data_IF_859631369247
#
_entry.id   IF_859631369247
#
_cell.length_a   1.000
_cell.length_b   1.000
_cell.length_c   1.000
_cell.angle_alpha   90.00
_cell.angle_beta   90.00
_cell.angle_gamma   90.00
#
_symmetry.space_group_name_H-M   'P 1'
#
loop_
_entity.id
_entity.type
_entity.pdbx_description
1 polymer ?
#
# COMPACT_ATOMS: atom_id res chain seq x y z
N UNK A 1 -28.36 -0.24 -5.05
CA UNK A 1 -28.37 -1.07 -6.73
C UNK A 1 -30.17 -1.58 -5.85
N UNK A 2 -30.80 -2.18 -5.01
CA UNK A 2 -31.84 -2.67 -4.78
C UNK A 2 -33.08 -1.86 -5.22
N UNK A 3 -32.74 -0.48 -4.73
CA UNK A 3 -33.75 0.78 -5.30
C UNK A 3 -34.07 0.75 -6.69
N UNK A 4 -32.45 0.29 -7.39
CA UNK A 4 -32.72 1.23 -8.66
C UNK A 4 -33.05 0.12 -9.58
N UNK A 5 -32.76 -1.32 -8.82
CA UNK A 5 -33.82 -2.73 -9.87
C UNK A 5 -35.21 -2.34 -9.54
N UNK A 6 -35.63 -2.18 -8.18
CA UNK A 6 -36.68 -2.27 -8.21
C UNK A 6 -37.68 -1.23 -8.85
N UNK A 7 -37.03 0.13 -8.97
CA UNK A 7 -37.55 1.42 -9.85
C UNK A 7 -38.25 0.82 -11.42
N UNK A 8 -37.07 -0.07 -11.65
CA UNK A 8 -36.95 -0.30 -13.05
C UNK A 8 -38.13 -1.81 -13.27
N UNK A 9 -38.07 -2.47 -12.46
CA UNK A 9 -39.18 -3.42 -12.48
C UNK A 9 -40.85 -2.72 -12.20
N UNK A 10 -40.83 -1.86 -10.93
CA UNK A 10 -41.98 -1.00 -10.79
C UNK A 10 -42.35 -0.47 -12.54
N UNK A 11 -41.35 0.39 -13.19
CA UNK A 11 -41.48 1.10 -14.23
C UNK A 11 -41.92 0.31 -15.43
N UNK A 12 -41.35 -0.72 -15.46
CA UNK A 12 -42.06 -1.82 -16.37
C UNK A 12 -43.11 -2.23 -16.48
N UNK A 13 -43.84 -3.18 -15.29
CA UNK A 13 -44.81 -3.10 -14.89
C UNK A 13 -45.79 -1.78 -15.15
N UNK A 14 -45.89 -1.04 -14.58
CA UNK A 14 -46.93 0.44 -14.59
C UNK A 14 -46.84 0.60 -16.61
N UNK A 15 -45.88 0.72 -17.28
CA UNK A 15 -45.81 0.44 -18.41
C UNK A 15 -46.70 -0.42 -19.19
N UNK A 16 -46.63 -1.50 -18.61
CA UNK A 16 -47.60 -2.28 -19.63
C UNK A 16 -48.71 -2.27 -19.42
N UNK A 17 -48.90 -2.39 -17.73
CA UNK A 17 -50.30 -1.71 -17.46
C UNK A 17 -51.37 -0.46 -18.55
N UNK A 18 -50.19 0.74 -18.35
CA UNK A 18 -50.40 1.93 -19.27
C UNK A 18 -50.98 1.53 -20.65
N UNK A 19 -50.48 0.83 -21.15
CA UNK A 19 -50.38 0.67 -22.51
C UNK A 19 -51.55 -0.47 -22.83
N UNK A 20 -52.11 -1.28 -21.89
CA UNK A 20 -53.62 -1.72 -21.96
C UNK A 20 -54.33 -0.97 -22.36
N UNK A 21 -54.60 0.28 -21.42
CA UNK A 21 -55.76 1.15 -21.24
C UNK A 21 -55.35 1.93 -22.47
N UNK A 22 -54.60 2.97 -22.72
CA UNK A 22 -54.74 3.91 -23.93
C UNK A 22 -53.00 4.11 -24.45
N UNK A 23 -52.78 3.64 -25.55
CA UNK A 23 -51.52 3.71 -26.03
C UNK A 23 -50.81 4.85 -26.54
N UNK A 24 -51.62 5.92 -26.89
CA UNK A 24 -51.05 7.27 -26.60
C UNK A 24 -50.78 8.21 -25.84
N UNK A 25 -51.47 8.04 -24.56
CA UNK A 25 -51.61 8.52 -23.72
C UNK A 25 -50.34 7.62 -23.01
N UNK A 26 -50.14 6.45 -23.15
CA UNK A 26 -49.38 5.47 -22.02
C UNK A 26 -47.55 5.99 -23.21
N UNK A 27 -47.50 6.13 -24.03
CA UNK A 27 -46.68 7.24 -24.97
C UNK A 27 -45.88 8.51 -24.56
N UNK A 28 -46.92 9.29 -24.20
CA UNK A 28 -46.99 10.41 -23.57
C UNK A 28 -46.81 10.29 -22.39
N UNK A 29 -46.68 9.54 -21.69
CA UNK A 29 -45.96 9.13 -20.47
C UNK A 29 -44.93 8.73 -20.40
N UNK A 30 -44.17 7.68 -21.04
CA UNK A 30 -43.25 7.14 -20.88
C UNK A 30 -42.16 7.78 -21.83
N UNK A 31 -42.29 8.58 -22.47
CA UNK A 31 -41.12 9.04 -23.55
C UNK A 31 -40.17 9.62 -23.16
N UNK A 32 -40.10 10.31 -21.83
CA UNK A 32 -39.01 11.16 -21.14
C UNK A 32 -38.28 10.15 -20.63
N UNK A 33 -38.23 8.87 -19.95
CA UNK A 33 -37.79 7.66 -19.63
C UNK A 33 -36.64 8.03 -20.27
N UNK A 34 -36.60 7.08 -21.28
CA UNK A 34 -35.37 6.77 -22.20
C UNK A 34 -34.62 8.07 -22.41
N UNK A 35 -35.51 9.09 -22.44
CA UNK A 35 -34.63 10.50 -22.81
C UNK A 35 -33.71 11.08 -21.29
N UNK A 36 -34.35 10.71 -20.69
CA UNK A 36 -33.65 10.99 -19.04
C UNK A 36 -32.49 10.27 -18.55
N UNK A 37 -32.34 8.73 -18.87
CA UNK A 37 -31.75 8.09 -19.22
C UNK A 37 -30.18 8.35 -20.19
N UNK A 38 -30.93 8.77 -21.05
CA UNK A 38 -29.65 8.80 -22.37
C UNK A 38 -29.02 10.05 -21.75
N UNK A 39 -29.30 11.07 -21.50
CA UNK A 39 -28.79 12.43 -20.28
C UNK A 39 -27.50 11.88 -19.72
N UNK A 40 -28.01 11.12 -18.87
CA UNK A 40 -27.38 10.63 -18.04
C UNK A 40 -25.98 9.79 -18.23
N UNK A 41 -26.50 8.87 -19.43
CA UNK A 41 -25.24 8.39 -20.31
C UNK A 41 -24.43 8.60 -20.72
N UNK A 42 -25.18 9.86 -21.73
CA UNK A 42 -24.62 10.77 -22.51
C UNK A 42 -23.40 11.44 -21.30
N UNK A 43 -23.85 12.05 -20.35
CA UNK A 43 -23.04 12.60 -19.52
C UNK A 43 -21.47 11.94 -18.34
N UNK A 44 -21.64 10.51 -19.24
CA UNK A 44 -20.84 9.78 -18.06
C UNK A 44 -19.70 10.14 -18.40
N UNK A 45 -18.96 10.36 -19.09
CA UNK A 45 -17.62 10.50 -19.68
C UNK A 45 -16.99 12.36 -19.32
N UNK A 46 -17.96 13.03 -19.22
CA UNK A 46 -17.84 14.33 -18.39
C UNK A 46 -17.25 14.10 -17.03
N UNK A 47 -18.32 13.39 -16.52
CA UNK A 47 -18.43 13.15 -15.06
C UNK A 47 -17.41 12.29 -14.56
N UNK A 48 -17.09 11.09 -15.33
CA UNK A 48 -16.47 10.14 -14.90
C UNK A 48 -14.84 11.05 -15.22
N UNK A 49 -14.36 11.97 -15.94
CA UNK A 49 -13.09 12.90 -16.24
C UNK A 49 -13.02 14.02 -14.90
N UNK A 50 -14.35 14.52 -14.79
CA UNK A 50 -14.51 15.36 -13.73
C UNK A 50 -14.33 14.53 -12.09
N UNK A 51 -14.70 13.55 -12.29
CA UNK A 51 -14.36 12.93 -10.82
C UNK A 51 -12.58 12.02 -11.03
N UNK A 52 -12.34 11.78 -11.81
CA UNK A 52 -10.65 10.88 -12.00
C UNK A 52 -9.67 12.23 -11.49
N UNK A 53 -10.15 13.76 -11.90
CA UNK A 53 -9.39 15.10 -12.00
C UNK A 53 -9.50 15.58 -10.21
N UNK A 54 -10.55 15.67 -9.64
CA UNK A 54 -10.47 15.18 -8.04
C UNK A 54 -10.04 14.54 -7.68
N UNK A 55 -10.25 13.41 -7.85
CA UNK A 55 -9.13 12.20 -7.22
C UNK A 55 -7.68 12.43 -7.31
N UNK A 56 -7.25 13.10 -8.42
CA UNK A 56 -5.53 13.34 -8.60
C UNK A 56 -5.83 14.51 -7.90
N UNK A 57 -6.16 15.56 -7.79
CA UNK A 57 -6.08 16.52 -6.68
C UNK A 57 -6.05 16.21 -5.32
N UNK A 58 -7.10 15.36 -4.91
CA UNK A 58 -6.92 14.96 -3.79
C UNK A 58 -5.89 13.92 -2.96
N UNK A 59 -4.76 13.25 -3.84
CA UNK A 59 -4.35 12.10 -3.99
C UNK A 59 -2.87 13.24 -3.64
N UNK A 60 -2.34 14.09 -4.36
CA UNK A 60 -1.67 15.19 -4.40
C UNK A 60 -1.21 16.19 -2.77
N UNK A 61 -2.94 16.41 -2.51
CA UNK A 61 -3.20 16.92 -1.52
C UNK A 61 -2.76 16.24 0.15
N UNK A 62 -3.01 14.90 -0.40
CA UNK A 62 -2.86 13.74 0.66
C UNK A 62 -1.12 13.47 1.08
N UNK A 63 -0.34 13.41 -0.29
CA UNK A 63 0.78 13.38 -0.26
C UNK A 63 1.67 14.42 0.00
N UNK A 64 0.64 15.72 -0.19
CA UNK A 64 1.90 17.04 0.74
C UNK A 64 1.51 17.17 2.05
N UNK A 65 0.75 16.52 2.78
CA UNK A 65 0.13 16.41 4.48
C UNK A 65 1.20 15.85 4.69
N UNK A 66 1.69 14.33 4.11
CA UNK A 66 2.29 12.96 4.84
C UNK A 66 3.45 13.81 4.80
N UNK A 67 4.12 14.48 3.45
CA UNK A 67 5.43 15.24 3.33
C UNK A 67 5.98 16.73 4.56
N UNK A 68 4.78 16.94 4.90
CA UNK A 68 4.37 17.86 6.05
C UNK A 68 5.10 17.36 7.21
N UNK A 69 4.06 16.52 7.43
CA UNK A 69 4.49 15.09 9.09
C UNK A 69 5.70 15.02 9.17
N UNK A 70 6.25 14.60 7.70
CA UNK A 70 7.50 13.66 7.66
C UNK A 70 8.72 14.94 8.33
N UNK A 71 8.44 16.03 7.06
CA UNK A 71 9.49 17.22 7.70
C UNK A 71 9.48 18.01 8.51
N UNK A 72 7.98 17.68 9.31
CA UNK A 72 7.65 18.88 10.32
C UNK A 72 9.28 19.86 11.02
N UNK A 73 10.30 18.84 11.20
CA UNK A 73 11.37 19.19 11.83
C UNK A 73 12.19 19.75 11.48
N UNK A 74 12.43 19.36 10.15
CA UNK A 74 13.43 20.08 9.16
C UNK A 74 13.14 20.99 8.97
N UNK A 75 11.84 21.47 8.36
CA UNK A 75 10.76 22.85 8.18
C UNK A 75 11.05 23.65 9.37
N UNK A 76 10.89 23.67 10.51
CA UNK A 76 11.07 24.12 11.95
C UNK A 76 12.87 24.93 11.61
N UNK A 77 13.30 24.03 12.06
CA UNK A 77 14.78 23.68 11.73
C UNK A 77 15.51 24.68 10.68
N UNK A 78 14.83 25.23 9.69
CA UNK A 78 15.63 25.73 8.71
C UNK A 78 14.26 27.57 8.34
N UNK A 79 13.32 27.74 9.23
CA UNK A 79 12.45 28.50 9.54
C UNK A 79 11.47 28.64 7.75
N UNK A 80 11.37 27.09 7.55
CA UNK A 80 10.76 26.71 6.03
C UNK A 80 9.35 26.78 6.22
N UNK A 81 8.82 26.16 7.29
CA UNK A 81 7.30 25.85 7.53
C UNK A 81 6.27 26.88 6.87
N UNK A 82 6.96 28.37 7.23
CA UNK A 82 5.53 29.14 6.52
C UNK A 82 5.22 29.22 5.27
N UNK A 83 6.25 29.11 4.37
CA UNK A 83 6.75 29.14 3.05
C UNK A 83 5.85 27.60 2.38
N UNK A 84 6.06 27.05 3.05
CA UNK A 84 5.76 25.22 2.83
C UNK A 84 3.85 25.46 3.01
N UNK A 85 3.43 25.42 4.15
CA UNK A 85 2.30 25.78 4.34
C UNK A 85 1.79 26.33 3.20
N UNK A 86 2.45 27.71 2.65
CA UNK A 86 1.44 28.62 1.63
C UNK A 86 1.01 27.77 0.47
N UNK A 87 2.15 26.86 0.36
CA UNK A 87 2.22 25.64 -1.37
C UNK A 87 0.63 24.23 -0.46
N UNK A 88 0.74 23.96 0.72
CA UNK A 88 -0.02 23.03 0.97
C UNK A 88 -1.55 23.24 1.15
N UNK A 89 -2.13 25.00 1.98
CA UNK A 89 -2.99 25.74 1.90
C UNK A 89 -3.37 25.61 -0.07
N UNK A 90 -2.73 25.96 -1.01
CA UNK A 90 -2.90 26.20 -2.54
C UNK A 90 -3.66 24.79 -2.74
N UNK A 91 -2.89 23.67 -2.25
CA UNK A 91 -3.36 22.34 -2.66
C UNK A 91 -4.71 22.37 -1.77
N UNK A 92 -5.28 22.27 -1.04
CA UNK A 92 -5.79 22.43 -0.07
C UNK A 92 -6.69 22.61 -1.04
N UNK A 93 -7.24 24.25 -1.27
CA UNK A 93 -8.05 25.03 -2.00
C UNK A 93 -8.33 24.04 -3.59
N UNK A 94 -7.45 23.59 -3.72
CA UNK A 94 -7.54 23.03 -5.42
C UNK A 94 -8.16 21.45 -5.19
N UNK A 95 -8.16 21.30 -4.02
CA UNK A 95 -9.21 20.43 -3.63
C UNK A 95 -10.63 20.11 -3.55
N UNK A 96 -10.65 21.60 -2.83
CA UNK A 96 -12.02 22.10 -2.79
C UNK A 96 -12.79 22.62 -4.26
N UNK A 97 -11.77 23.58 -4.94
CA UNK A 97 -12.75 23.88 -6.05
C UNK A 97 -12.89 22.38 -6.71
N UNK A 98 -11.92 21.34 -6.61
CA UNK A 98 -12.33 20.19 -7.83
C UNK A 98 -13.76 19.63 -7.10
N UNK A 99 -13.96 19.31 -5.73
CA UNK A 99 -14.65 18.82 -5.12
C UNK A 99 -16.29 19.68 -5.47
N UNK A 100 -15.96 21.13 -5.43
CA UNK A 100 -17.09 21.61 -6.32
C UNK A 100 -17.38 21.85 -7.22
N UNK A 101 -16.45 21.62 -8.60
CA UNK A 101 -16.88 21.39 -10.17
C UNK A 101 -17.60 20.17 -10.42
N UNK A 102 -16.84 19.15 -9.65
CA UNK A 102 -17.52 18.01 -9.50
C UNK A 102 -18.72 17.94 -8.98
N UNK A 103 -19.20 18.37 -8.08
CA UNK A 103 -20.35 17.79 -7.88
C UNK A 103 -21.68 19.08 -8.48
N UNK A 104 -21.30 20.48 -9.46
CA UNK A 104 -22.11 20.71 -10.07
C UNK A 104 -22.47 20.11 -11.00
N UNK A 105 -21.51 19.62 -11.98
CA UNK A 105 -20.84 18.96 -13.19
C UNK A 105 -22.17 18.04 -13.03
N UNK A 106 -22.31 17.03 -11.57
CA UNK A 106 -22.78 15.93 -11.50
C UNK A 106 -24.68 16.45 -11.23
N UNK A 107 -24.99 17.49 -10.50
CA UNK A 107 -26.26 17.76 -10.39
C UNK A 107 -26.55 18.83 -11.36
N UNK A 108 -26.25 19.12 -12.63
CA UNK A 108 -26.73 19.41 -13.78
C UNK A 108 -27.20 18.61 -14.39
N UNK A 109 -26.32 17.54 -14.40
CA UNK A 109 -26.75 16.08 -15.64
C UNK A 109 -28.06 15.70 -14.97
N UNK A 110 -27.34 15.62 -13.88
CA UNK A 110 -29.36 14.90 -12.87
C UNK A 110 -30.32 15.51 -13.12
N UNK A 111 -30.06 17.19 -12.39
CA UNK A 111 -30.98 17.60 -12.10
C UNK A 111 -32.18 18.25 -13.72
N UNK A 112 -31.05 18.22 -14.75
CA UNK A 112 -31.78 18.33 -16.05
C UNK A 112 -32.44 17.15 -16.73
N UNK A 113 -31.74 15.83 -16.12
CA UNK A 113 -32.74 14.42 -16.41
C UNK A 113 -34.21 13.88 -15.57
N UNK A 114 -34.29 14.81 -14.11
CA UNK A 114 -35.67 14.93 -13.43
C UNK A 114 -36.37 16.04 -13.97
N UNK A 115 -35.71 17.26 -14.47
CA UNK A 115 -36.62 18.42 -15.52
C UNK A 115 -37.44 17.78 -16.46
N UNK A 116 -36.55 16.85 -17.05
CA UNK A 116 -37.04 15.95 -18.49
C UNK A 116 -38.41 15.04 -18.45
N UNK A 117 -38.15 14.12 -16.99
CA UNK A 117 -38.91 13.44 -16.47
C UNK A 117 -40.44 14.30 -15.74
N UNK A 118 -40.24 15.25 -15.60
CA UNK A 118 -41.95 16.12 -14.97
C UNK A 118 -42.23 16.99 -16.54
N UNK A 119 -41.46 17.10 -17.57
CA UNK A 119 -42.52 16.88 -18.89
C UNK A 119 -43.03 16.53 -19.14
N UNK A 120 -43.07 14.92 -18.46
CA UNK A 120 -44.17 13.72 -19.06
C UNK A 120 -45.60 14.03 -18.50
N UNK A 121 -45.93 14.52 -17.36
CA UNK A 121 -46.76 15.37 -16.78
C UNK A 121 -47.77 16.56 -17.76
N UNK A 122 -46.59 17.46 -18.13
CA UNK A 122 -47.63 18.31 -18.92
C UNK A 122 -47.70 17.50 -20.44
N UNK A 123 -47.00 16.46 -20.95
CA UNK A 123 -47.24 15.85 -22.36
C UNK A 123 -48.51 14.91 -21.89
N UNK A 124 -48.78 14.37 -21.18
CA UNK A 124 -50.37 13.37 -20.50
C UNK A 124 -50.98 14.42 -20.59
N UNK A 125 -51.26 16.05 -19.73
CA UNK A 125 -52.50 16.46 -19.81
C UNK A 125 -52.52 17.26 -21.20
N UNK A 126 -51.51 17.59 -22.07
CA UNK A 126 -51.78 17.65 -23.16
C UNK A 126 -52.45 16.93 -24.41
N UNK A 127 -52.17 15.92 -24.31
CA UNK A 127 -52.45 14.82 -25.28
C UNK A 127 -53.28 14.16 -25.02
N UNK A 128 -54.19 14.19 -23.26
CA UNK A 128 -54.97 13.85 -22.69
C UNK A 128 -56.05 14.26 -22.73
N UNK A 129 -56.13 15.75 -22.55
CA UNK A 129 -57.17 16.90 -22.86
C UNK A 129 -57.54 17.02 -24.29
N UNK A 130 -56.96 16.84 -25.33
CA UNK A 130 -57.13 16.44 -26.86
C UNK A 130 -57.99 15.33 -27.25
N UNK A 131 -57.43 13.94 -25.97
CA UNK A 131 -57.99 12.96 -26.56
C UNK A 131 -59.76 12.64 -25.87
N UNK A 132 -59.64 13.92 -24.67
CA UNK A 132 -60.66 13.80 -24.11
C UNK A 132 -61.74 14.55 -24.96
N UNK A 133 -61.67 16.18 -25.32
CA UNK A 133 -62.52 16.12 -26.37
C UNK A 133 -62.82 15.97 -27.52
N UNK A 134 -61.60 14.96 -28.05
CA UNK A 134 -62.22 14.04 -28.97
C UNK A 134 -63.33 12.36 -28.59
N UNK A 135 -64.00 12.79 -27.59
CA UNK A 135 -64.29 11.56 -27.17
C UNK A 135 -63.81 10.44 -26.89
N UNK A 136 -62.46 10.17 -26.82
CA UNK A 136 -61.47 8.99 -27.08
C UNK A 136 -61.28 8.28 -25.82
N UNK A 137 -61.11 9.05 -24.79
CA UNK A 137 -61.06 8.13 -23.28
C UNK A 137 -62.19 9.26 -22.49
N UNK A 138 -62.39 8.83 -21.42
CA UNK A 138 -63.05 9.59 -20.13
C UNK A 138 -62.01 10.49 -19.27
N UNK A 139 -63.31 11.06 -18.21
CA UNK A 139 -62.40 12.23 -17.22
C UNK A 139 -61.58 11.38 -16.50
N UNK A 140 -61.89 10.21 -15.98
CA UNK A 140 -61.46 9.28 -15.10
C UNK A 140 -60.20 8.73 -16.00
N UNK A 141 -60.19 8.41 -16.95
CA UNK A 141 -59.05 7.72 -17.29
C UNK A 141 -57.51 9.18 -17.58
N UNK A 142 -58.06 10.30 -17.81
CA UNK A 142 -57.24 11.22 -17.92
C UNK A 142 -56.58 11.46 -16.24
N UNK A 143 -57.43 11.14 -15.36
CA UNK A 143 -56.98 11.47 -13.88
C UNK A 143 -56.02 10.65 -13.83
N UNK A 144 -56.59 9.13 -13.75
CA UNK A 144 -56.11 7.89 -13.50
C UNK A 144 -53.83 7.83 -14.39
N UNK A 145 -54.30 8.83 -15.58
CA UNK A 145 -52.95 8.85 -16.22
C UNK A 145 -52.45 9.92 -15.23
N UNK A 146 -52.48 11.17 -15.40
CA UNK A 146 -52.13 11.93 -14.83
C UNK A 146 -51.66 11.49 -13.27
N UNK A 147 -52.22 11.36 -12.36
CA UNK A 147 -51.77 10.87 -10.52
C UNK A 147 -50.41 9.27 -11.27
N UNK A 148 -50.59 7.74 -11.99
CA UNK A 148 -49.78 7.25 -12.31
C UNK A 148 -48.13 8.43 -12.70
N UNK A 149 -48.62 8.74 -13.49
CA UNK A 149 -47.35 9.69 -14.29
C UNK A 149 -47.14 10.31 -13.16
N UNK A 150 -47.43 11.12 -12.15
CA UNK A 150 -46.94 12.11 -10.95
C UNK A 150 -46.29 11.31 -9.95
N UNK A 151 -46.51 9.63 -9.88
CA UNK A 151 -46.39 8.65 -8.87
C UNK A 151 -45.17 8.09 -9.58
N UNK A 152 -44.92 7.84 -10.93
CA UNK A 152 -43.72 7.24 -11.67
C UNK A 152 -42.19 7.91 -11.41
N UNK A 153 -42.76 8.94 -11.42
CA UNK A 153 -41.23 9.91 -11.59
C UNK A 153 -40.24 10.13 -10.42
N UNK A 154 -41.30 9.80 -9.60
CA UNK A 154 -40.16 10.30 -8.42
C UNK A 154 -39.21 9.02 -8.12
N UNK A 155 -39.79 7.85 -8.02
CA UNK A 155 -38.67 7.01 -7.67
C UNK A 155 -37.93 6.62 -9.30
N UNK A 156 -37.77 7.38 -10.43
CA UNK A 156 -37.43 6.85 -11.71
C UNK A 156 -36.21 8.51 -11.16
N UNK A 157 -36.53 9.49 -10.90
CA UNK A 157 -35.81 10.46 -10.33
C UNK A 157 -34.49 10.07 -9.39
N UNK A 158 -35.34 9.52 -8.38
CA UNK A 158 -33.96 8.72 -7.31
C UNK A 158 -32.93 7.89 -7.99
N UNK A 159 -33.70 6.92 -8.60
CA UNK A 159 -32.65 5.96 -9.25
C UNK A 159 -31.74 6.66 -10.37
N UNK A 160 -32.01 7.52 -11.27
CA UNK A 160 -30.95 8.59 -12.22
C UNK A 160 -30.45 9.10 -10.79
N UNK A 161 -30.26 9.06 -9.68
CA UNK A 161 -29.51 9.90 -8.71
C UNK A 161 -28.05 9.19 -8.13
N UNK A 162 -29.05 7.58 -8.08
CA UNK A 162 -28.47 5.93 -7.58
C UNK A 162 -27.50 5.95 -8.76
N UNK A 163 -27.97 5.84 -10.02
CA UNK A 163 -26.80 5.73 -11.43
C UNK A 163 -25.55 6.83 -11.02
N UNK A 164 -25.94 7.74 -11.31
CA UNK A 164 -24.83 8.63 -11.03
C UNK A 164 -24.06 8.63 -10.03
N UNK A 165 -24.36 8.24 -9.13
CA UNK A 165 -23.45 7.25 -7.62
C UNK A 165 -22.54 6.26 -8.02
N UNK A 166 -22.82 5.34 -8.91
CA UNK A 166 -22.45 4.00 -9.14
C UNK A 166 -21.46 4.89 -10.14
N UNK A 167 -21.69 5.63 -10.84
CA UNK A 167 -20.87 5.77 -12.52
C UNK A 167 -19.39 6.36 -11.13
N UNK A 168 -19.65 7.40 -10.27
CA UNK A 168 -18.83 7.99 -9.35
C UNK A 168 -18.20 6.57 -8.85
N UNK A 169 -18.45 5.60 -8.14
CA UNK A 169 -18.02 4.78 -7.14
C UNK A 169 -17.02 3.69 -8.14
N UNK A 170 -17.26 3.78 -9.42
CA UNK A 170 -16.22 3.04 -10.33
C UNK A 170 -14.93 3.54 -10.23
N UNK A 171 -14.34 4.85 -10.57
CA UNK A 171 -13.17 5.06 -10.28
C UNK A 171 -12.43 4.92 -8.32
N UNK A 172 -13.17 4.37 -8.01
CA UNK A 172 -12.58 4.04 -6.05
C UNK A 172 -12.71 2.31 -6.85
N UNK A 173 -13.44 1.97 -7.10
CA UNK A 173 -13.76 0.16 -7.34
C UNK A 173 -11.94 0.08 -8.78
N UNK A 174 -11.79 0.74 -9.02
CA UNK A 174 -11.02 0.40 -10.57
C UNK A 174 -9.45 0.97 -9.79
N UNK A 175 -9.18 1.80 -8.67
CA UNK A 175 -8.28 1.76 -7.66
C UNK A 175 -7.96 0.84 -6.69
N UNK A 176 -9.26 0.02 -6.45
CA UNK A 176 -9.35 -0.67 -5.46
C UNK A 176 -8.62 -2.19 -6.27
N UNK A 177 -9.16 -2.17 -7.40
CA UNK A 177 -8.37 -3.31 -8.01
C UNK A 177 -7.14 -3.10 -8.37
N UNK A 178 -6.54 -2.26 -8.86
CA UNK A 178 -5.59 -1.81 -9.10
C UNK A 178 -4.23 -2.09 -7.89
N UNK A 179 -5.08 -2.67 -6.63
CA UNK A 179 -4.33 -2.62 -5.73
C UNK A 179 -4.17 -4.03 -5.41
N UNK A 180 -5.57 -4.62 -5.31
CA UNK A 180 -5.93 -6.14 -5.33
C UNK A 180 -5.56 -7.15 -6.48
N UNK A 181 -5.17 -6.11 -7.21
CA UNK A 181 -4.58 -7.06 -9.17
C UNK A 181 -3.59 -6.77 -9.33
N UNK A 182 -2.23 -6.31 -8.37
CA UNK A 182 -0.83 -6.48 -8.21
C UNK A 182 0.27 -7.19 -8.42
N UNK A 183 0.57 -7.67 -9.27
CA UNK A 183 1.50 -8.65 -9.19
C UNK A 183 2.04 -9.34 -7.91
N UNK A 184 1.98 -10.00 -7.31
CA UNK A 184 2.59 -10.58 -6.30
C UNK A 184 3.61 -12.17 -6.46
N UNK A 185 4.68 -11.47 -6.00
CA UNK A 185 5.70 -12.57 -6.41
C UNK A 185 5.32 -14.38 -5.57
N UNK A 186 5.05 -15.10 -6.73
CA UNK A 186 4.62 -16.43 -6.45
C UNK A 186 6.01 -17.40 -6.66
N UNK A 187 5.67 -18.49 -5.81
CA UNK A 187 6.78 -19.45 -5.31
C UNK A 187 6.13 -20.79 -4.75
N UNK A 188 6.73 -22.07 -4.48
CA UNK A 188 6.07 -23.54 -3.76
C UNK A 188 6.62 -22.84 -2.26
N UNK A 189 5.98 -23.75 -1.25
CA UNK A 189 6.12 -23.77 -0.17
C UNK A 189 7.36 -24.59 0.59
N UNK A 190 7.80 -25.35 -0.59
CA UNK A 190 8.66 -26.17 0.54
C UNK A 190 10.02 -25.77 0.04
N UNK A 191 10.79 -25.59 1.27
CA UNK A 191 12.04 -25.59 1.09
C UNK A 191 12.86 -26.49 0.59
N UNK A 192 13.80 -26.57 -0.11
CA UNK A 192 14.81 -27.58 -0.73
C UNK A 192 16.03 -27.49 -0.25
N UNK A 193 16.46 -26.50 0.20
CA UNK A 193 17.52 -25.75 0.36
C UNK A 193 18.62 -27.29 1.23
N UNK A 194 19.96 -27.63 0.46
CA UNK A 194 20.94 -28.34 1.32
C UNK A 194 21.57 -27.53 2.21
N UNK A 195 21.68 -26.81 3.51
CA UNK A 195 22.49 -25.92 3.42
C UNK A 195 21.94 -24.70 3.48
N UNK A 196 23.21 -23.66 3.96
CA UNK A 196 22.46 -22.24 4.46
C UNK A 196 23.40 -21.76 3.49
N UNK A 197 24.16 -22.07 2.75
CA UNK A 197 25.27 -20.58 1.61
C UNK A 197 24.32 -20.00 0.41
N UNK A 198 24.49 -18.61 0.60
CA UNK A 198 24.06 -17.76 -0.34
C UNK A 198 24.63 -17.48 -1.33
N UNK A 199 24.52 -17.69 -2.73
CA UNK A 199 25.06 -17.79 -3.68
C UNK A 199 24.48 -16.95 -4.61
N UNK A 200 25.31 -16.00 -5.42
CA UNK A 200 24.70 -15.15 -6.66
C UNK A 200 25.74 -15.49 -7.54
N UNK A 201 24.71 -15.90 -8.68
CA UNK A 201 25.81 -16.39 -9.74
C UNK A 201 24.74 -15.16 -11.66
N UNK A 202 25.88 -14.15 -11.62
CA UNK A 202 25.67 -12.99 -12.63
C UNK A 202 24.92 -12.70 -12.54
N UNK A 203 24.30 -12.02 -11.13
CA UNK A 203 23.19 -11.10 -10.99
C UNK A 203 23.22 -10.00 -11.54
N UNK A 204 22.23 -9.53 -12.18
CA UNK A 204 21.77 -8.10 -12.80
C UNK A 204 20.64 -7.77 -12.24
N UNK A 205 20.28 -6.38 -12.05
CA UNK A 205 19.35 -6.21 -10.89
C UNK A 205 18.97 -4.30 -11.56
N UNK A 206 17.62 -4.06 -11.85
CA UNK A 206 17.42 -2.45 -12.35
C UNK A 206 16.50 -2.44 -11.66
N UNK A 207 15.78 -1.09 -10.38
CA UNK A 207 14.72 -0.53 -9.81
C UNK A 207 14.05 -0.30 -11.31
N UNK A 208 12.35 0.01 -10.97
CA UNK A 208 11.85 0.69 -12.10
C UNK A 208 11.68 1.88 -12.62
N UNK A 209 12.87 2.70 -12.22
CA UNK A 209 13.01 3.97 -12.47
C UNK A 209 14.15 3.53 -14.02
N UNK A 210 14.73 2.36 -14.25
CA UNK A 210 15.27 1.75 -15.03
C UNK A 210 16.85 2.21 -14.99
N UNK A 211 17.28 2.41 -14.18
CA UNK A 211 18.54 2.63 -13.52
C UNK A 211 19.14 1.26 -13.06
N UNK A 212 19.75 0.85 -13.74
CA UNK A 212 20.88 -0.60 -13.60
C UNK A 212 21.73 -0.34 -12.63
N UNK A 213 21.65 -1.39 -11.27
CA UNK A 213 22.13 -0.79 -9.64
C UNK A 213 23.12 -2.45 -10.27
N UNK A 214 22.53 -3.43 -10.37
CA UNK A 214 23.52 -4.95 -10.41
C UNK A 214 23.64 -5.08 -11.89
N UNK A 215 25.33 -5.25 -12.12
CA UNK A 215 25.17 -5.69 -13.97
C UNK A 215 25.98 -6.99 -13.88
N UNK A 216 26.64 -7.27 -12.87
CA UNK A 216 26.86 -8.76 -13.22
C UNK A 216 27.65 -9.40 -11.57
N UNK A 217 26.49 -9.44 -10.97
CA UNK A 217 27.33 -10.25 -9.53
C UNK A 217 27.78 -11.33 -9.10
N UNK A 218 28.24 -12.23 -8.97
CA UNK A 218 28.34 -13.41 -8.54
C UNK A 218 29.62 -13.61 -7.39
N UNK A 219 29.16 -14.40 -6.32
CA UNK A 219 29.87 -14.57 -4.98
C UNK A 219 28.92 -15.25 -4.53
N UNK A 220 29.56 -16.30 -3.14
CA UNK A 220 29.23 -17.08 -2.24
C UNK A 220 29.36 -16.55 -0.83
N UNK A 221 28.56 -16.21 -0.01
CA UNK A 221 28.40 -16.47 1.50
C UNK A 221 28.52 -17.99 1.93
N UNK A 222 29.27 -18.27 2.82
CA UNK A 222 29.31 -19.89 2.60
C UNK A 222 28.53 -20.03 4.06
N UNK A 223 27.83 -21.24 4.55
CA UNK A 223 27.66 -21.30 5.84
C UNK A 223 28.57 -21.39 7.00
N UNK A 224 27.53 -20.86 7.95
CA UNK A 224 28.72 -20.74 8.94
C UNK A 224 29.97 -20.02 9.22
N UNK A 225 29.98 -19.15 8.07
CA UNK A 225 31.03 -17.92 7.48
C UNK A 225 30.14 -16.29 7.75
N UNK A 226 30.87 -15.53 8.20
CA UNK A 226 30.52 -13.91 8.63
C UNK A 226 31.34 -13.29 7.10
N UNK A 227 29.96 -13.09 5.82
CA UNK A 227 30.38 -12.50 4.50
C UNK A 227 30.44 -11.01 4.47
N UNK A 228 31.16 -10.27 4.80
CA UNK A 228 31.04 -8.83 4.80
C UNK A 228 30.94 -8.22 3.15
N UNK A 229 30.33 -6.81 2.63
CA UNK A 229 29.77 -6.33 1.58
C UNK A 229 30.05 -5.20 2.09
N UNK A 230 31.61 -4.59 1.37
CA UNK A 230 31.87 -3.35 1.58
C UNK A 230 31.96 -3.11 0.33
N UNK A 231 32.52 -1.52 0.15
CA UNK A 231 32.22 -0.53 -1.44
C UNK A 231 31.42 1.13 -0.91
N UNK A 232 32.16 1.18 -1.94
CA UNK A 232 31.15 3.11 -2.19
C UNK A 232 29.62 2.99 -1.60
N UNK A 233 29.26 4.09 -1.28
CA UNK A 233 27.69 4.41 -1.16
C UNK A 233 26.93 4.63 -2.54
N UNK A 234 26.14 3.64 -2.77
CA UNK A 234 25.55 3.40 -4.27
C UNK A 234 26.23 2.29 -4.77
N UNK A 235 26.90 1.79 -4.88
CA UNK A 235 27.65 0.48 -5.14
C UNK A 235 26.66 -0.71 -4.90
N UNK A 236 26.02 -0.88 -4.64
CA UNK A 236 24.48 -1.91 -4.90
C UNK A 236 24.36 -2.62 -3.62
N UNK A 237 25.05 -2.74 -2.61
CA UNK A 237 25.33 -3.53 -0.89
C UNK A 237 24.06 -3.75 -0.65
N UNK A 238 23.06 -2.38 -0.87
CA UNK A 238 21.57 -2.61 0.46
C UNK A 238 21.06 -3.69 -0.79
N UNK A 239 21.09 -3.12 -2.38
CA UNK A 239 20.30 -4.09 -3.05
C UNK A 239 20.63 -5.65 -2.89
N UNK A 240 21.97 -5.84 -2.92
CA UNK A 240 22.74 -7.33 -2.71
C UNK A 240 21.77 -7.64 -1.22
N UNK A 241 21.67 -6.95 -0.66
CA UNK A 241 20.86 -7.76 0.57
C UNK A 241 19.30 -7.75 0.60
N UNK A 242 18.92 -7.20 -0.10
CA UNK A 242 17.21 -7.26 -0.11
C UNK A 242 17.14 -7.96 -1.07
N UNK A 243 18.11 -8.21 -2.49
CA UNK A 243 18.09 -9.28 -3.69
C UNK A 243 17.86 -11.38 -2.54
N UNK A 244 18.87 -10.52 -1.30
CA UNK A 244 18.88 -12.28 -1.19
C UNK A 244 17.80 -12.69 -0.24
N UNK A 245 16.98 -12.10 0.50
CA UNK A 245 15.69 -12.04 0.90
C UNK A 245 14.46 -12.31 -0.35
N UNK A 246 14.84 -11.99 -0.99
CA UNK A 246 14.04 -12.12 -2.44
C UNK A 246 12.90 -10.57 -1.79
N UNK A 247 13.57 -9.50 -1.49
CA UNK A 247 12.40 -8.14 -1.70
C UNK A 247 12.33 -8.13 -3.01
N UNK A 248 13.08 -8.34 -4.02
CA UNK A 248 12.94 -8.31 -4.99
C UNK A 248 12.93 -9.13 -6.00
N UNK A 249 12.70 -9.64 -7.10
CA UNK A 249 13.27 -10.48 -8.33
C UNK A 249 14.22 -10.23 -9.05
N UNK A 250 15.85 -11.01 -9.31
CA UNK A 250 16.64 -10.60 -9.86
C UNK A 250 15.89 -10.74 -11.73
N UNK A 251 16.67 -9.63 -12.40
CA UNK A 251 16.10 -9.75 -13.91
C UNK A 251 17.10 -10.72 -14.55
N UNK A 252 18.40 -11.20 -14.06
CA UNK A 252 19.26 -11.72 -14.69
C UNK A 252 20.08 -12.61 -13.96
N UNK A 253 20.72 -13.34 -14.32
CA UNK A 253 21.62 -14.43 -13.26
C UNK A 253 20.42 -15.00 -12.06
N UNK A 254 21.59 -15.61 -11.36
CA UNK A 254 20.62 -16.79 -10.24
C UNK A 254 20.87 -16.49 -8.97
N UNK A 255 20.01 -16.41 -8.16
CA UNK A 255 20.15 -16.29 -6.15
C UNK A 255 19.68 -17.83 -5.72
N UNK A 256 20.96 -18.49 -5.37
CA UNK A 256 20.66 -20.08 -4.39
C UNK A 256 20.99 -19.88 -3.27
N UNK A 257 20.05 -20.30 -2.14
CA UNK A 257 20.22 -20.63 -0.50
C UNK A 257 20.56 -22.28 -0.78
N UNK A 258 21.60 -22.63 -0.21
CA UNK A 258 21.68 -23.85 0.28
C UNK A 258 21.87 -25.08 -1.35
N UNK A 259 21.94 -24.06 -2.79
CA UNK A 259 21.40 -24.99 -4.17
C UNK A 259 19.97 -24.75 -4.44
N UNK A 260 19.01 -24.02 -3.66
CA UNK A 260 17.41 -24.14 -3.96
C UNK A 260 17.61 -22.70 -4.54
N UNK A 261 16.89 -22.42 -5.59
CA UNK A 261 16.80 -21.17 -6.34
C UNK A 261 15.36 -20.26 -5.27
N UNK A 262 16.09 -19.37 -4.83
CA UNK A 262 15.07 -18.49 -4.30
C UNK A 262 13.84 -18.09 -5.07
N UNK A 263 13.66 -17.55 -6.45
CA UNK A 263 12.88 -17.06 -7.10
C UNK A 263 11.17 -18.43 -7.40
N UNK A 264 12.19 -19.09 -6.98
CA UNK A 264 10.91 -20.87 -6.89
C UNK A 264 10.02 -20.98 -5.85
N UNK A 265 10.25 -20.12 -4.98
CA UNK A 265 10.00 -20.27 -3.31
C UNK A 265 9.44 -19.35 -2.93
N UNK A 266 8.25 -19.02 -2.34
CA UNK A 266 7.17 -18.27 -1.13
C UNK A 266 8.06 -17.44 -0.78
N UNK A 267 8.02 -16.08 -0.72
CA UNK A 267 8.83 -15.19 0.03
C UNK A 267 8.54 -15.19 1.52
N UNK A 268 7.45 -15.77 1.80
CA UNK A 268 7.52 -16.05 3.78
C UNK A 268 8.22 -17.10 3.75
N UNK A 269 7.78 -18.49 2.91
CA UNK A 269 8.46 -19.08 3.49
C UNK A 269 9.96 -18.99 3.52
N UNK A 270 10.29 -18.50 2.32
CA UNK A 270 11.99 -17.85 2.50
C UNK A 270 12.37 -17.34 3.56
N UNK A 271 11.81 -16.44 3.76
CA UNK A 271 11.78 -15.68 5.26
C UNK A 271 12.01 -16.40 6.38
N UNK A 272 11.20 -17.78 6.60
CA UNK A 272 11.98 -18.68 7.90
C UNK A 272 13.28 -18.93 7.91
N UNK A 273 13.93 -18.66 6.77
CA UNK A 273 15.22 -19.00 7.03
C UNK A 273 16.29 -17.84 7.20
N UNK A 274 15.66 -16.71 7.98
CA UNK A 274 16.41 -15.13 7.82
C UNK A 274 16.13 -14.70 9.06
N UNK A 275 16.69 -14.02 9.57
CA UNK A 275 16.62 -12.94 10.51
C UNK A 275 17.30 -12.05 10.07
N UNK A 276 16.65 -10.67 10.29
CA UNK A 276 16.98 -9.48 9.79
C UNK A 276 17.23 -8.18 10.74
N UNK A 277 18.49 -7.76 10.96
CA UNK A 277 18.59 -6.87 11.78
C UNK A 277 18.85 -5.38 10.85
N UNK A 278 17.61 -4.37 10.39
CA UNK A 278 17.69 -3.51 10.26
C UNK A 278 18.92 -2.20 10.74
N UNK A 279 18.91 -1.20 9.70
CA UNK A 279 19.76 0.02 10.34
C UNK A 279 18.86 1.04 10.89
N UNK A 280 17.57 0.77 10.06
CA UNK A 280 16.60 1.95 10.80
C UNK A 280 15.42 0.68 11.33
N UNK A 281 15.71 0.78 13.06
CA UNK A 281 13.89 0.01 13.19
C UNK A 281 13.03 0.41 13.58
N UNK A 282 11.90 -0.37 12.72
CA UNK A 282 10.49 0.27 13.41
C UNK A 282 9.72 -0.57 14.10
N UNK A 283 9.53 0.21 15.15
CA UNK A 283 8.74 -0.37 15.84
C UNK A 283 7.45 -0.05 15.94
N UNK A 284 6.61 -1.11 16.25
CA UNK A 284 5.02 -0.94 16.79
C UNK A 284 4.62 -0.37 17.94
N UNK A 285 3.28 0.40 17.51
CA UNK A 285 2.81 1.35 19.45
C UNK A 285 2.18 0.07 20.14
N UNK A 286 2.95 -0.80 20.54
CA UNK A 286 2.94 -1.56 21.70
C UNK A 286 3.50 -1.75 23.01
N UNK A 287 3.71 -2.95 23.39
CA UNK A 287 4.42 -2.74 24.81
C UNK A 287 5.98 -3.58 24.09
N UNK A 288 7.21 -3.35 25.29
CA UNK A 288 8.50 -3.78 24.78
C UNK A 288 8.04 -5.26 24.48
N UNK A 289 7.39 -6.12 25.38
CA UNK A 289 7.85 -7.47 25.04
C UNK A 289 6.93 -7.92 23.82
N UNK A 290 5.65 -7.11 23.47
CA UNK A 290 4.99 -7.35 22.34
C UNK A 290 5.86 -7.23 21.24
N UNK A 291 6.66 -6.19 21.15
CA UNK A 291 7.42 -5.53 19.67
C UNK A 291 8.72 -6.62 19.81
N UNK A 292 9.25 -7.35 21.16
CA UNK A 292 10.16 -8.54 20.44
C UNK A 292 9.45 -9.73 20.33
N UNK A 293 8.06 -9.63 20.75
CA UNK A 293 7.41 -11.71 19.89
C UNK A 293 6.89 -11.38 18.78
N UNK A 294 7.10 -10.09 17.71
CA UNK A 294 7.28 -10.12 16.38
C UNK A 294 8.30 -11.58 15.92
N UNK A 295 9.49 -11.10 16.42
CA UNK A 295 10.01 -12.06 15.99
C UNK A 295 9.46 -13.55 15.60
N UNK A 296 8.84 -14.33 16.61
CA UNK A 296 8.57 -15.68 16.39
C UNK A 296 6.58 -15.55 16.85
N UNK A 297 6.05 -15.57 16.09
CA UNK A 297 4.44 -15.75 16.53
C UNK A 297 3.92 -16.34 17.64
N UNK A 298 3.54 -16.54 18.58
CA UNK A 298 2.90 -17.34 19.43
C UNK A 298 4.31 -17.60 20.52
N UNK A 299 5.11 -17.24 20.49
CA UNK A 299 6.12 -17.39 21.25
C UNK A 299 5.47 -17.44 22.89
N UNK A 300 6.15 -17.88 24.05
CA UNK A 300 5.84 -18.00 25.07
C UNK A 300 6.43 -16.24 25.51
N UNK A 301 6.30 -15.88 26.82
CA UNK A 301 6.53 -14.67 27.51
C UNK A 301 8.10 -15.43 28.06
N UNK A 302 8.17 -16.54 28.47
CA UNK A 302 9.84 -16.99 28.88
C UNK A 302 10.94 -16.57 27.43
N UNK A 303 10.24 -17.36 26.62
CA UNK A 303 11.53 -17.01 25.08
C UNK A 303 11.44 -15.74 24.82
N UNK A 304 9.94 -15.09 24.96
CA UNK A 304 10.56 -13.42 24.97
C UNK A 304 11.37 -13.17 25.40
N UNK A 305 11.25 -13.55 26.55
CA UNK A 305 12.37 -12.48 28.15
C UNK A 305 13.82 -13.50 28.11
N UNK A 306 14.22 -14.68 27.66
CA UNK A 306 15.27 -15.31 27.07
C UNK A 306 16.16 -14.14 25.93
N UNK A 307 15.33 -14.02 25.00
CA UNK A 307 15.52 -13.76 24.06
C UNK A 307 16.15 -11.76 24.29
N UNK A 308 15.15 -11.65 24.79
CA UNK A 308 15.26 -9.82 25.35
C UNK A 308 16.55 -10.03 26.25
N UNK A 309 16.72 -10.78 26.80
CA UNK A 309 18.14 -11.13 27.92
C UNK A 309 19.83 -10.99 27.35
N UNK A 310 19.20 -12.47 26.13
CA UNK A 310 20.09 -12.00 24.65
C UNK A 310 20.90 -11.10 24.45
N UNK A 311 20.26 -10.48 23.91
CA UNK A 311 19.94 -8.67 23.43
C UNK A 311 20.66 -7.85 24.38
N UNK A 312 20.76 -7.80 25.58
CA UNK A 312 20.68 -6.94 26.98
C UNK A 312 19.59 -5.69 26.94
N UNK A 313 18.33 -6.65 26.79
CA UNK A 313 17.27 -5.62 26.73
C UNK A 313 16.76 -5.33 28.36
N UNK A 314 17.21 -6.06 29.18
CA UNK A 314 17.00 -5.72 30.72
C UNK A 314 17.79 -4.02 31.04
N UNK A 315 18.75 -4.20 30.54
CA UNK A 315 19.32 -3.00 30.94
C UNK A 315 18.74 -1.96 31.41
N UNK A 316 17.77 -1.66 29.73
CA UNK A 316 16.52 -0.65 29.66
C UNK A 316 15.74 -0.59 30.16
N UNK A 317 14.92 -2.26 29.86
CA UNK A 317 13.46 -2.51 30.40
C UNK A 317 12.52 -2.63 31.55
N UNK A 318 14.21 -3.16 32.72
CA UNK A 318 13.57 -2.73 34.04
C UNK A 318 13.39 -1.31 34.83
N UNK A 319 14.46 -0.19 33.94
CA UNK A 319 14.36 0.59 34.30
C UNK A 319 13.01 1.25 34.36
N UNK A 320 11.73 1.12 33.34
CA UNK A 320 10.84 2.11 33.20
C UNK A 320 9.84 0.88 34.63
N UNK A 321 8.62 2.06 35.05
CA UNK A 321 7.93 1.55 35.76
C UNK A 321 7.02 0.44 35.52
N UNK A 322 6.61 0.17 34.05
CA UNK A 322 5.76 -1.07 33.87
C UNK A 322 6.58 -2.30 33.18
N UNK A 323 7.84 -1.98 33.01
CA UNK A 323 9.08 -3.07 32.71
C UNK A 323 8.67 -3.89 30.98
N UNK A 324 8.26 -4.99 31.06
CA UNK A 324 8.54 -5.53 29.91
C UNK A 324 6.99 -4.78 29.14
N UNK A 325 5.88 -4.63 30.10
CA UNK A 325 4.68 -3.95 29.65
C UNK A 325 4.72 -2.57 29.57
N UNK A 326 5.96 -2.04 29.62
CA UNK A 326 5.71 -0.48 29.19
C UNK A 326 5.49 -0.24 27.55
N UNK A 327 4.33 0.36 27.09
CA UNK A 327 4.40 1.26 26.22
C UNK A 327 5.02 1.99 25.81
N UNK A 328 5.77 1.88 24.32
CA UNK A 328 7.00 2.96 23.67
C UNK A 328 6.34 3.36 22.62
N UNK A 329 5.03 3.91 22.89
CA UNK A 329 4.79 4.78 21.45
C UNK A 329 4.74 4.52 20.21
N UNK A 330 4.52 5.24 19.21
CA UNK A 330 4.52 5.14 18.04
C UNK A 330 6.01 4.89 17.42
N UNK A 331 6.41 3.76 16.64
CA UNK A 331 7.69 3.94 16.38
C UNK A 331 8.92 3.96 17.26
N UNK A 332 8.53 3.66 18.92
CA UNK A 332 8.93 3.44 19.73
C UNK A 332 9.86 5.03 20.20
N UNK A 333 8.76 5.73 19.94
CA UNK A 333 9.60 8.01 20.55
C UNK A 333 9.42 7.56 21.92
N UNK A 334 9.68 6.80 22.78
CA UNK A 334 10.16 6.65 24.27
C UNK A 334 11.25 6.34 24.08
N UNK A 335 11.85 5.58 23.31
CA UNK A 335 13.20 4.64 23.28
C UNK A 335 14.05 5.16 22.67
N UNK A 336 15.73 5.07 23.21
CA UNK A 336 16.92 5.21 22.28
C UNK A 336 17.06 4.71 21.41
N UNK A 337 17.86 5.47 20.19
CA UNK A 337 18.32 4.18 18.72
C UNK A 337 18.91 3.22 20.02
N UNK A 338 19.92 2.85 20.48
CA UNK A 338 20.38 1.72 21.13
C UNK A 338 19.41 1.05 21.66
N UNK A 339 18.49 1.27 22.30
CA UNK A 339 17.58 0.78 23.06
C UNK A 339 16.02 -0.17 21.73
N UNK A 340 16.43 1.07 20.94
CA UNK A 340 15.49 -0.03 19.70
C UNK A 340 16.19 -1.16 19.31
N UNK A 341 17.23 -0.40 18.70
CA UNK A 341 18.37 -1.82 18.03
C UNK A 341 18.21 -2.88 18.79
N UNK A 342 18.28 -2.84 20.47
CA UNK A 342 18.42 -3.79 21.09
C UNK A 342 17.04 -5.26 21.07
N UNK A 343 16.13 -3.96 20.42
CA UNK A 343 14.51 -4.86 20.81
C UNK A 343 15.27 -5.73 18.93
N UNK A 344 15.21 -5.16 17.89
CA UNK A 344 15.43 -5.43 16.56
C UNK A 344 16.58 -6.79 16.78
N UNK A 345 17.66 -6.63 17.32
CA UNK A 345 18.32 -8.09 17.96
C UNK A 345 17.51 -8.88 18.64
N UNK A 346 16.71 -8.89 19.94
CA UNK A 346 15.79 -9.59 20.25
C UNK A 346 14.94 -10.55 19.65
N UNK A 347 14.63 -9.80 18.85
CA UNK A 347 13.52 -10.09 17.50
C UNK A 347 14.32 -11.26 16.29
N UNK A 348 15.62 -10.81 16.49
CA UNK A 348 16.54 -11.65 15.65
C UNK A 348 16.62 -13.33 16.52
N UNK A 349 17.24 -12.78 17.86
CA UNK A 349 17.38 -13.80 18.73
C UNK A 349 15.82 -15.09 19.17
N UNK A 350 14.86 -14.24 19.19
CA UNK A 350 13.55 -15.21 19.03
C UNK A 350 13.42 -15.85 17.91
N UNK A 351 13.38 -15.56 16.44
CA UNK A 351 13.50 -15.72 15.22
C UNK A 351 14.18 -17.33 15.05
N UNK A 352 15.32 -16.90 15.99
CA UNK A 352 16.40 -18.72 15.68
C UNK A 352 16.47 -18.47 14.31
N UNK A 353 17.02 -18.12 13.56
CA UNK A 353 16.80 -18.38 11.89
C UNK A 353 18.29 -19.02 11.78
N UNK A 354 18.94 -19.60 10.92
CA UNK A 354 20.27 -19.91 10.47
C UNK A 354 21.09 -19.33 9.32
N UNK A 355 20.02 -17.84 8.89
CA UNK A 355 20.98 -16.58 8.38
C UNK A 355 20.72 -15.67 8.69
N UNK A 356 22.13 -15.01 9.15
CA UNK A 356 21.53 -13.47 9.21
C UNK A 356 22.08 -12.43 8.50
N UNK A 357 20.98 -11.11 8.16
CA UNK A 357 21.28 -10.63 7.33
C UNK A 357 21.50 -9.55 8.39
N UNK A 358 22.65 -8.48 8.47
CA UNK A 358 23.24 -7.09 9.19
C UNK A 358 22.87 -6.19 8.32
N UNK A 359 22.27 -4.96 8.25
CA UNK A 359 22.06 -3.97 7.35
C UNK A 359 22.96 -2.76 8.64
N UNK A 360 24.22 -2.08 8.43
CA UNK A 360 24.74 -1.48 9.62
C UNK A 360 24.27 -1.49 10.86
N UNK A 361 24.03 -2.01 11.50
CA UNK A 361 23.53 -2.56 12.99
C UNK A 361 24.04 -1.69 13.76
N UNK A 362 25.09 -0.54 13.72
CA UNK A 362 25.93 0.20 14.78
C UNK A 362 26.02 1.51 14.70
N UNK A 363 25.43 1.94 13.49
CA UNK A 363 25.85 3.48 13.06
C UNK A 363 25.02 4.62 14.27
N UNK A 364 25.68 4.86 14.22
CA UNK A 364 25.10 6.48 15.14
C UNK A 364 24.41 6.30 16.65
N UNK A 365 25.80 4.99 17.69
CA UNK A 365 25.21 4.93 18.75
C UNK A 365 26.52 5.61 19.70
N UNK A 366 26.09 6.05 21.03
CA UNK A 366 26.51 6.35 21.99
C UNK A 366 27.76 4.92 22.55
N UNK A 367 28.46 4.84 23.17
CA UNK A 367 29.96 4.07 23.28
C UNK A 367 29.63 3.24 24.52
N UNK A 368 28.32 3.10 25.26
CA UNK A 368 28.19 2.53 26.28
C UNK A 368 27.00 1.68 25.67
N UNK A 369 26.22 2.31 24.63
CA UNK A 369 25.36 1.53 23.71
C UNK A 369 25.74 0.00 22.52
N UNK A 370 26.80 1.14 22.03
CA UNK A 370 27.57 0.03 21.45
C UNK A 370 28.11 -0.99 21.94
N UNK A 371 28.81 -0.81 23.21
CA UNK A 371 29.52 -2.27 23.70
C UNK A 371 28.10 -3.64 23.81
N UNK A 372 27.22 -2.81 24.22
CA UNK A 372 26.17 -3.94 24.46
C UNK A 372 25.19 -4.50 23.17
N UNK A 373 25.30 -3.78 22.43
CA UNK A 373 24.98 -3.80 21.15
C UNK A 373 25.81 -4.95 20.32
N UNK A 374 27.45 -4.51 20.37
CA UNK A 374 28.41 -5.17 19.69
C UNK A 374 28.39 -7.11 20.42
N UNK A 375 28.36 -7.24 21.84
CA UNK A 375 28.08 -8.28 23.09
C UNK A 375 27.14 -9.19 22.12
N UNK A 376 25.79 -8.64 22.29
CA UNK A 376 24.90 -9.39 21.69
C UNK A 376 24.96 -10.07 20.11
N UNK A 377 24.78 -8.71 18.92
CA UNK A 377 25.34 -9.32 17.88
C UNK A 377 26.80 -10.17 17.71
N UNK A 378 27.98 -10.07 18.42
CA UNK A 378 28.63 -11.21 18.27
C UNK A 378 28.34 -12.88 19.05
N UNK A 379 26.91 -12.48 19.83
CA UNK A 379 26.31 -13.78 20.13
C UNK A 379 25.30 -14.45 19.33
N UNK A 380 24.42 -13.33 18.36
CA UNK A 380 23.59 -13.52 17.15
C UNK A 380 24.35 -14.75 16.06
N UNK A 381 25.44 -14.00 15.70
CA UNK A 381 26.01 -14.44 14.98
C UNK A 381 26.42 -15.69 14.57
N UNK A 382 27.19 -16.44 15.79
CA UNK A 382 27.48 -17.41 16.05
C UNK A 382 26.76 -18.99 15.69
N UNK A 383 27.75 -19.62 15.23
CA UNK A 383 27.35 -20.49 14.22
C UNK A 383 26.11 -20.30 13.35
N UNK A 384 25.87 -19.37 12.80
CA UNK A 384 24.86 -18.84 11.93
C UNK A 384 25.73 -19.03 10.06
N UNK A 385 25.23 -18.72 9.15
CA UNK A 385 25.41 -17.57 8.10
C UNK A 385 25.13 -16.51 8.05
N UNK A 386 26.24 -15.81 7.94
CA UNK A 386 26.05 -14.10 8.29
C UNK A 386 26.34 -13.02 7.19
N UNK A 387 25.20 -12.14 6.32
CA UNK A 387 25.87 -11.60 5.28
C UNK A 387 25.75 -10.35 6.37
N UNK A 388 27.08 -9.10 6.01
CA UNK A 388 26.37 -7.87 6.67
C UNK A 388 27.14 -6.52 5.63
N UNK A 389 26.53 -5.42 5.46
CA UNK A 389 26.79 -4.59 5.22
C UNK A 389 27.29 -3.80 5.98
N UNK A 390 28.92 -3.45 5.62
CA UNK A 390 29.82 -3.38 6.93
C UNK A 390 30.50 -1.57 6.43
N UNK A 391 30.20 -0.53 7.34
CA UNK A 391 30.44 0.45 7.10
C UNK A 391 31.97 0.99 8.02
N UNK A 392 31.82 0.22 8.76
CA UNK A 392 32.82 0.05 9.98
C UNK A 392 34.01 -0.62 10.05
N UNK A 393 35.60 -0.36 9.99
CA UNK A 393 36.80 -1.28 9.68
C UNK A 393 36.77 -2.54 11.02
N UNK A 394 36.17 -2.83 11.81
CA UNK A 394 36.40 -3.38 13.35
C UNK A 394 35.10 -4.70 12.29
N UNK A 395 33.75 -4.18 12.19
CA UNK A 395 33.04 -5.17 11.45
C UNK A 395 33.58 -6.44 9.93
N UNK A 396 34.64 -4.90 9.23
CA UNK A 396 35.17 -6.25 8.23
C UNK A 396 36.50 -6.94 8.60
N UNK A 397 37.53 -6.26 9.54
CA UNK A 397 38.86 -7.33 10.11
C UNK A 397 38.29 -8.21 10.99
N UNK A 398 36.50 -8.83 11.55
CA UNK A 398 36.40 -10.11 11.89
C UNK A 398 35.35 -10.85 10.61
N UNK A 399 35.54 -10.31 9.56
CA UNK A 399 34.83 -11.19 8.54
C UNK A 399 35.78 -12.26 7.86
N UNK A 400 35.24 -13.51 7.73
CA UNK A 400 36.00 -14.74 7.03
C UNK A 400 36.15 -14.22 5.88
N UNK A 401 34.79 -13.68 5.28
CA UNK A 401 34.97 -12.87 3.07
C UNK A 401 34.57 -11.48 3.61
N UNK A 402 35.13 -10.78 2.65
CA UNK A 402 35.19 -9.70 2.41
C UNK A 402 34.96 -9.33 0.42
N UNK A 403 33.54 -9.15 0.19
CA UNK A 403 33.14 -8.35 -0.75
C UNK A 403 33.21 -7.16 -1.34
N UNK A 404 33.73 -6.29 -2.11
CA UNK A 404 33.87 -5.32 -2.44
C UNK A 404 32.64 -5.16 -3.81
N UNK A 405 31.92 -4.36 -3.43
CA UNK A 405 30.79 -4.12 -4.68
C UNK A 405 31.38 -2.61 -5.34
N UNK A 406 31.62 -2.45 -6.17
CA UNK A 406 31.53 -1.20 -7.15
C UNK A 406 30.32 -0.85 -8.21
N UNK A 407 30.50 -0.26 -8.48
CA UNK A 407 29.31 0.16 -9.88
C UNK A 407 28.50 -0.77 -10.51
N UNK A 408 28.07 -1.77 -9.60
CA UNK A 408 27.28 -2.97 -9.88
C UNK A 408 28.13 -3.93 -10.18
N UNK A 409 29.26 -4.32 -9.46
CA UNK A 409 30.11 -5.25 -10.04
C UNK A 409 30.65 -6.06 -8.42
N UNK A 410 31.50 -6.69 -8.63
CA UNK A 410 31.70 -7.55 -7.70
C UNK A 410 33.21 -6.76 -8.03
N UNK A 411 34.14 -5.87 -7.60
CA UNK A 411 35.50 -5.63 -7.76
C UNK A 411 36.46 -6.65 -7.42
N UNK A 412 36.85 -6.86 -5.75
CA UNK A 412 37.43 -8.02 -5.67
C UNK A 412 36.40 -8.39 -4.65
N UNK A 413 37.26 -10.05 -4.05
CA UNK A 413 36.31 -10.39 -3.04
C UNK A 413 37.60 -11.71 -2.74
N UNK A 414 37.67 -11.62 -1.32
CA UNK A 414 38.59 -12.70 -0.61
C UNK A 414 39.00 -13.09 0.82
N UNK A 415 39.49 -13.08 1.67
CA UNK A 415 39.64 -13.07 2.96
C UNK A 415 40.06 -11.74 3.43
N UNK A 416 40.31 -11.50 4.39
CA UNK A 416 40.67 -9.78 4.99
C UNK A 416 42.45 -9.41 4.70
N UNK A 417 42.65 -11.07 4.86
CA UNK A 417 44.16 -10.79 4.79
C UNK A 417 45.06 -11.09 3.63
N UNK A 418 43.85 -11.34 2.30
CA UNK A 418 44.29 -11.33 0.85
C UNK A 418 44.19 -9.86 0.50
N UNK A 419 43.05 -9.04 1.00
CA UNK A 419 42.65 -8.41 0.36
C UNK A 419 43.88 -6.99 1.05
N UNK A 420 44.16 -7.29 2.16
CA UNK A 420 44.86 -6.09 2.80
C UNK A 420 46.40 -6.28 2.45
N UNK A 421 46.88 -7.41 1.78
CA UNK A 421 48.12 -7.68 1.11
C UNK A 421 48.30 -7.47 -0.55
N UNK A 422 47.37 -6.59 -1.20
CA UNK A 422 47.21 -6.17 -2.26
C UNK A 422 47.58 -4.67 -2.56
#
# INVERSE_FOLDING_TARGET
IPALFGSVISTIVIALGLFAFDKAMALAALWVIPVSVLIIVLSYKVQDRAQQRNMSVKMACADGIQEYIETLRDLKANNAESSYLKGLKSKIRSVEKGAFKTEITTAVFVTSAGMVLKFGIATVALVGASRLVSGKIDVLTLFMFLLVASRLYDPMQASLQNLAAVIAMRTNVARMNEILDHEIQQGGDTLTNKGCDITFDHVGFAYKSGETVLSDVSFTAKQGEVTALVGPSGGGKTTVSRLAVRFWDNQKGKITVGGMDISKIDPEKLMTLYSIVFQDVTLFNNTIMENIRLGRKGATDEEVLAAAHLANCDEFAEKFPDKWNTDIGENGCELSGGERQRISIARAFLKDAPIILLDEATASLDVENETAIQTALSRLIRNKTVLVIAHRMRTVAGADKIVVLSDGVVAEQGTPEELLNK
#
